data_IF_273863255040
#
_entry.id   IF_273863255040
#
_cell.length_a   1.000
_cell.length_b   1.000
_cell.length_c   1.000
_cell.angle_alpha   90.00
_cell.angle_beta   90.00
_cell.angle_gamma   90.00
#
_symmetry.space_group_name_H-M   'P 1'
#
loop_
_entity.id
_entity.type
_entity.pdbx_description
1 polymer ?
#
# COMPACT_ATOMS: atom_id res chain seq x y z
N UNK A 1 8.04 -21.39 6.52
CA UNK A 1 6.91 -21.98 7.33
C UNK A 1 5.87 -20.40 7.77
N UNK A 2 4.68 -20.40 7.87
CA UNK A 2 4.23 -19.51 8.25
C UNK A 2 4.22 -18.50 9.94
N UNK A 3 5.57 -19.18 10.63
CA UNK A 3 6.62 -18.47 11.75
C UNK A 3 7.68 -18.34 11.22
N UNK A 4 8.18 -18.51 10.10
CA UNK A 4 9.66 -18.38 9.70
C UNK A 4 10.06 -16.56 9.55
N UNK A 5 11.33 -16.37 10.00
CA UNK A 5 11.60 -14.99 9.59
C UNK A 5 11.68 -14.70 8.43
N UNK A 6 11.42 -13.36 8.23
CA UNK A 6 11.38 -13.25 6.96
C UNK A 6 12.85 -12.73 6.49
N UNK A 7 13.70 -12.43 7.11
CA UNK A 7 14.74 -11.83 7.46
C UNK A 7 16.08 -11.72 8.73
N UNK A 8 17.16 -12.48 8.50
CA UNK A 8 17.87 -13.35 9.28
C UNK A 8 19.28 -12.77 9.11
N UNK A 9 19.91 -12.09 10.33
CA UNK A 9 20.88 -11.18 10.72
C UNK A 9 22.05 -12.00 11.35
N UNK A 10 23.14 -12.47 11.10
CA UNK A 10 24.27 -13.17 11.92
C UNK A 10 24.95 -12.69 12.57
N UNK A 11 25.41 -13.05 13.30
CA UNK A 11 25.93 -12.24 14.61
C UNK A 11 28.31 -12.34 14.03
N UNK A 12 28.56 -11.25 14.01
CA UNK A 12 28.30 -10.23 15.19
C UNK A 12 27.67 -9.45 14.00
N UNK A 13 26.44 -8.37 14.46
CA UNK A 13 25.56 -7.74 13.87
C UNK A 13 26.15 -6.11 13.49
N UNK A 14 26.35 -5.76 11.85
CA UNK A 14 26.47 -4.61 11.58
C UNK A 14 25.50 -3.91 11.64
N UNK A 15 25.17 -2.83 12.37
CA UNK A 15 24.84 -1.86 12.01
C UNK A 15 23.68 -1.30 11.04
N UNK A 16 24.62 -1.02 10.03
CA UNK A 16 24.51 -0.73 8.68
C UNK A 16 23.70 -1.69 7.94
N UNK A 17 23.60 -3.09 7.85
CA UNK A 17 22.56 -4.32 7.74
C UNK A 17 21.61 -4.34 8.51
N UNK A 18 22.05 -4.20 9.60
CA UNK A 18 20.31 -4.15 9.88
C UNK A 18 19.76 -2.93 10.04
N UNK A 19 20.10 -1.80 9.63
CA UNK A 19 19.09 -0.68 9.17
C UNK A 19 18.78 -0.56 7.98
N UNK A 20 19.29 -1.22 6.64
CA UNK A 20 19.06 -1.44 5.49
C UNK A 20 17.95 -2.63 5.49
N UNK A 21 18.08 -4.07 6.71
CA UNK A 21 17.04 -4.72 6.29
C UNK A 21 15.16 -4.57 7.39
N UNK A 22 15.65 -3.74 8.18
CA UNK A 22 14.76 -3.16 9.01
C UNK A 22 13.77 -2.58 7.72
N UNK A 23 14.61 -0.86 7.11
CA UNK A 23 14.22 -0.55 6.08
C UNK A 23 13.33 -1.01 4.75
N UNK A 24 13.84 -2.42 4.37
CA UNK A 24 13.24 -3.03 3.49
C UNK A 24 12.45 -3.93 4.24
N UNK A 25 12.35 -4.52 5.23
CA UNK A 25 11.67 -4.98 6.16
C UNK A 25 9.87 -4.20 6.57
N UNK A 26 10.34 -2.88 6.36
CA UNK A 26 9.32 -1.83 6.79
C UNK A 26 8.35 -1.61 5.55
N UNK A 27 8.80 -1.64 4.49
CA UNK A 27 8.92 -1.22 2.88
C UNK A 27 8.10 -2.60 2.14
N UNK A 28 8.77 -3.52 2.79
CA UNK A 28 7.71 -4.82 2.44
C UNK A 28 7.19 -5.78 2.56
N UNK A 29 7.23 -5.62 4.04
CA UNK A 29 6.22 -6.26 5.05
C UNK A 29 4.55 -5.46 5.32
N UNK A 30 3.63 -6.55 5.03
CA UNK A 30 2.27 -6.06 5.79
C UNK A 30 1.83 -6.19 4.35
N UNK A 31 1.54 -5.09 3.33
CA UNK A 31 0.17 -4.85 2.41
C UNK A 31 1.13 -5.54 1.18
N UNK A 32 2.27 -5.73 0.86
CA UNK A 32 3.23 -6.02 0.08
C UNK A 32 3.24 -7.67 -0.35
N UNK A 33 3.30 -8.07 1.17
CA UNK A 33 3.09 -9.28 0.86
C UNK A 33 1.70 -9.98 0.70
N UNK A 34 0.57 -8.85 1.48
CA UNK A 34 -1.15 -9.71 1.14
C UNK A 34 -1.20 -9.58 -0.37
N UNK A 35 -0.65 -8.57 -1.18
CA UNK A 35 -0.72 -8.41 -2.41
C UNK A 35 -0.37 -9.49 -3.42
N UNK A 36 1.03 -9.89 -3.03
CA UNK A 36 1.26 -11.01 -3.53
C UNK A 36 0.76 -12.43 -3.31
N UNK A 37 0.32 -12.52 -1.96
CA UNK A 37 -0.59 -13.76 -1.86
C UNK A 37 -1.44 -13.78 -2.67
N UNK A 38 -2.44 -12.75 -2.46
CA UNK A 38 -3.62 -12.86 -3.39
C UNK A 38 -3.55 -12.66 -4.73
N UNK A 39 -2.69 -12.06 -5.54
CA UNK A 39 -2.31 -12.25 -6.53
C UNK A 39 -1.69 -13.77 -7.03
N UNK A 40 -1.39 -14.55 -6.28
CA UNK A 40 -1.27 -15.76 -6.31
C UNK A 40 -2.11 -16.64 -5.90
N UNK A 41 -3.28 -16.48 -5.42
CA UNK A 41 -4.28 -17.33 -5.30
C UNK A 41 -5.26 -17.22 -6.45
N UNK A 42 -5.31 -15.52 -6.93
CA UNK A 42 -5.98 -15.17 -8.55
C UNK A 42 -5.70 -15.90 -9.19
N UNK A 43 -4.37 -16.37 -9.73
CA UNK A 43 -3.86 -16.84 -10.58
C UNK A 43 -4.00 -18.38 -10.38
N UNK A 44 -4.29 -18.69 -9.48
CA UNK A 44 -4.82 -20.09 -9.33
C UNK A 44 -6.24 -20.89 -9.59
N UNK A 45 -7.13 -19.55 -9.60
CA UNK A 45 -8.74 -19.93 -9.58
C UNK A 45 -9.09 -19.52 -10.52
N UNK A 46 -8.72 -19.72 -11.57
CA UNK A 46 -9.26 -19.13 -12.95
C UNK A 46 -11.00 -19.74 -13.35
N UNK A 47 -11.63 -18.95 -12.54
CA UNK A 47 -13.22 -19.27 -13.01
C UNK A 47 -14.23 -18.48 -12.57
N UNK A 48 -14.66 -17.20 -13.48
CA UNK A 48 -15.61 -16.60 -13.36
C UNK A 48 -16.07 -14.95 -12.56
N UNK A 49 -15.47 -15.33 -11.09
CA UNK A 49 -15.67 -14.71 -10.63
C UNK A 49 -14.76 -13.55 -10.39
N UNK A 50 -13.46 -13.34 -11.54
CA UNK A 50 -12.14 -12.53 -11.69
C UNK A 50 -12.62 -11.16 -11.56
N UNK A 51 -13.47 -10.56 -11.57
CA UNK A 51 -13.69 -9.74 -11.73
C UNK A 51 -13.61 -8.29 -10.44
N UNK A 52 -14.12 -9.26 -9.33
CA UNK A 52 -13.54 -8.74 -7.96
C UNK A 52 -12.92 -8.79 -7.55
N UNK A 53 -12.11 -9.94 -7.21
CA UNK A 53 -11.00 -10.43 -6.59
C UNK A 53 -9.53 -9.03 -7.46
N UNK A 54 -10.02 -9.26 -9.12
CA UNK A 54 -8.92 -8.12 -9.65
C UNK A 54 -9.00 -6.84 -9.41
N UNK A 55 -10.57 -6.45 -9.12
CA UNK A 55 -10.76 -4.88 -8.74
C UNK A 55 -10.12 -4.73 -6.94
N UNK A 56 -10.05 -5.98 -6.66
CA UNK A 56 -9.64 -5.88 -5.20
C UNK A 56 -8.24 -5.48 -4.75
N UNK A 57 -7.72 -6.76 -5.96
CA UNK A 57 -5.79 -6.70 -6.06
C UNK A 57 -5.38 -5.21 -6.44
N UNK A 58 -6.30 -4.74 -7.86
CA UNK A 58 -5.96 -2.95 -8.47
C UNK A 58 -6.08 -2.27 -6.88
N UNK A 59 -6.61 -2.62 -6.37
CA UNK A 59 -6.87 -1.32 -5.10
C UNK A 59 -6.14 -1.73 -4.56
N UNK A 60 -6.03 -2.80 -3.93
CA UNK A 60 -4.58 -2.85 -2.89
C UNK A 60 -3.09 -2.59 -3.36
N UNK A 61 -2.84 -3.02 -4.91
CA UNK A 61 -1.69 -2.13 -5.22
C UNK A 61 -1.70 -0.86 -5.58
N UNK A 62 -2.44 -0.19 -5.56
CA UNK A 62 -2.77 0.85 -5.84
C UNK A 62 -2.18 1.87 -4.27
N UNK A 63 -3.30 1.36 -3.30
CA UNK A 63 -2.84 1.93 -1.87
C UNK A 63 -1.61 1.68 -1.68
N UNK A 64 -0.67 0.82 -1.85
CA UNK A 64 0.21 0.38 -1.55
C UNK A 64 1.26 1.15 -2.40
N UNK A 65 0.66 1.68 -3.35
CA UNK A 65 2.80 2.92 -4.34
C UNK A 65 1.28 4.10 -3.88
N UNK A 66 0.56 4.51 -3.10
CA UNK A 66 -0.18 5.68 -2.94
C UNK A 66 0.74 5.63 -0.99
N UNK A 67 1.01 4.79 -0.54
CA UNK A 67 1.50 4.58 0.77
C UNK A 67 2.91 5.01 0.49
N UNK A 68 3.75 4.07 -0.59
CA UNK A 68 5.04 4.72 -0.74
C UNK A 68 5.29 5.92 -0.92
N UNK A 69 4.45 6.62 -1.81
CA UNK A 69 4.72 8.14 -2.46
C UNK A 69 4.32 8.59 -1.62
N UNK A 70 3.71 9.00 -1.18
CA UNK A 70 3.29 9.92 0.25
C UNK A 70 3.44 10.01 1.56
N UNK A 71 4.05 8.22 2.03
CA UNK A 71 4.64 8.52 3.14
C UNK A 71 6.04 9.42 3.14
N UNK A 72 5.81 10.50 4.12
CA UNK A 72 6.78 11.60 4.59
C UNK A 72 6.97 12.50 3.89
N UNK A 73 5.60 12.64 3.01
CA UNK A 73 5.40 14.08 2.10
C UNK A 73 4.50 14.75 3.28
N UNK A 74 5.40 15.77 3.60
CA UNK A 74 4.22 17.33 4.63
C UNK A 74 3.19 17.85 3.35
N UNK A 75 3.38 17.87 1.94
CA UNK A 75 2.21 18.16 1.34
C UNK A 75 1.30 17.51 0.81
N UNK A 76 0.16 18.33 0.96
CA UNK A 76 -0.84 17.22 0.26
C UNK A 76 -0.91 17.42 -1.38
N UNK A 77 -1.57 16.08 -1.67
CA UNK A 77 -1.04 14.97 -3.08
C UNK A 77 -1.99 15.91 -4.00
N UNK A 78 -1.76 16.44 -5.42
CA UNK A 78 -2.44 16.48 -6.20
C UNK A 78 -3.22 15.48 -6.58
N UNK A 79 -4.75 15.58 -6.14
CA UNK A 79 -5.59 14.53 -6.49
C UNK A 79 -5.79 13.80 -7.96
N UNK A 80 -5.76 15.34 -8.59
CA UNK A 80 -6.23 15.29 -10.30
C UNK A 80 -4.96 14.62 -11.27
N UNK A 81 -3.48 14.53 -10.62
CA UNK A 81 -2.17 14.05 -11.09
C UNK A 81 -2.24 12.58 -10.64
N UNK A 82 -2.79 12.14 -9.43
CA UNK A 82 -2.91 10.92 -8.83
C UNK A 82 -3.98 10.19 -9.92
N UNK A 83 -4.80 10.50 -9.67
CA UNK A 83 -6.15 10.36 -11.11
C UNK A 83 -5.46 10.10 -12.37
N UNK A 84 -4.87 10.80 -12.89
CA UNK A 84 -3.90 10.67 -14.26
C UNK A 84 -3.03 9.38 -14.40
N UNK A 85 -2.47 9.56 -13.06
CA UNK A 85 -1.59 8.57 -13.57
C UNK A 85 -1.52 6.58 -12.80
N UNK A 86 -2.83 7.00 -12.05
CA UNK A 86 -3.23 5.70 -12.02
C UNK A 86 -4.61 5.32 -12.44
N UNK A 87 -4.60 6.02 -13.47
CA UNK A 87 -5.53 5.99 -14.69
C UNK A 87 -6.95 5.71 -13.76
N UNK A 88 -7.46 6.07 -12.77
CA UNK A 88 -9.07 5.99 -11.70
C UNK A 88 -9.30 7.43 -11.97
N UNK A 89 -10.62 7.15 -11.41
CA UNK A 89 -11.37 8.70 -11.09
C UNK A 89 -10.70 9.66 -9.71
N UNK A 90 -11.26 10.58 -9.75
CA UNK A 90 -10.44 11.34 -8.53
C UNK A 90 -11.22 10.73 -7.30
N UNK A 91 -12.60 9.87 -7.12
CA UNK A 91 -13.62 9.64 -6.00
C UNK A 91 -12.68 8.28 -5.36
N UNK A 92 -12.21 7.71 -6.54
CA UNK A 92 -11.34 6.43 -6.20
C UNK A 92 -9.78 7.03 -5.18
N UNK A 93 -9.27 7.95 -5.97
CA UNK A 93 -8.42 8.33 -4.91
C UNK A 93 -8.60 8.47 -3.95
N UNK A 94 -9.40 9.54 -3.94
CA UNK A 94 -9.85 9.98 -2.35
C UNK A 94 -10.01 9.12 -1.35
N UNK A 95 -11.01 8.04 -1.77
CA UNK A 95 -11.38 6.74 -1.27
C UNK A 95 -10.34 5.96 -0.37
N UNK A 96 -9.19 5.62 -1.62
CA UNK A 96 -7.87 5.26 -1.29
C UNK A 96 -7.09 6.10 0.26
N UNK A 97 -6.96 7.16 -0.28
CA UNK A 97 -6.46 7.89 0.81
C UNK A 97 -7.03 7.84 2.23
N UNK A 98 -8.13 8.39 2.18
CA UNK A 98 -9.20 7.67 3.62
C UNK A 98 -9.13 6.54 3.91
N UNK A 99 -9.17 5.65 3.43
CA UNK A 99 -9.05 3.64 3.55
C UNK A 99 -7.52 3.98 4.50
N UNK A 100 -6.56 4.84 3.72
CA UNK A 100 -4.95 4.62 4.37
C UNK A 100 -5.41 5.37 5.73
N UNK A 101 -5.65 6.65 5.47
CA UNK A 101 -5.59 7.46 6.93
C UNK A 101 -6.33 7.05 8.16
N UNK A 102 -7.86 6.10 7.63
CA UNK A 102 -8.52 5.49 8.34
C UNK A 102 -7.82 3.91 9.30
N UNK A 103 -7.05 3.64 8.56
CA UNK A 103 -6.25 2.56 8.77
C UNK A 103 -4.60 3.10 9.39
N UNK A 104 -4.41 4.21 9.77
CA UNK A 104 -3.26 4.93 10.62
C UNK A 104 -1.82 4.67 10.06
N UNK A 105 -1.99 4.75 8.60
CA UNK A 105 -1.09 3.74 7.33
C UNK A 105 -0.36 5.67 6.42
N UNK A 106 -1.36 6.62 6.96
CA UNK A 106 -1.04 7.48 6.40
C UNK A 106 -1.44 8.79 7.67
N UNK A 107 -0.42 9.87 7.27
CA UNK A 107 -1.23 11.12 8.16
C UNK A 107 -2.77 11.63 7.57
N UNK A 108 -3.52 11.99 8.46
CA UNK A 108 -4.80 12.33 8.22
C UNK A 108 -4.55 14.01 6.98
N UNK A 109 -3.63 14.69 7.67
CA UNK A 109 -3.18 16.23 7.42
C UNK A 109 -2.71 16.04 5.41
N UNK A 110 -2.56 14.80 4.99
CA UNK A 110 -2.36 14.19 3.40
C UNK A 110 -3.82 14.09 3.18
N UNK A 111 -4.63 12.96 4.28
CA UNK A 111 -5.79 12.82 3.22
C UNK A 111 -7.39 13.53 3.51
N UNK A 112 -7.00 14.17 4.57
CA UNK A 112 -8.19 15.62 4.55
C UNK A 112 -8.49 16.60 3.83
N UNK A 113 -9.21 15.99 2.51
CA UNK A 113 -10.39 16.50 1.78
C UNK A 113 -11.83 16.59 3.32
N UNK A 114 -11.76 16.95 4.14
CA UNK A 114 -12.98 17.43 5.17
C UNK A 114 -14.14 17.15 3.73
N UNK A 115 -15.32 16.48 3.73
CA UNK A 115 -16.60 16.59 2.77
C UNK A 115 -17.09 18.38 4.13
N UNK A 116 -16.96 19.10 3.19
CA UNK A 116 -17.60 20.46 3.11
C UNK A 116 -18.95 20.24 3.43
N UNK A 117 -20.23 20.26 3.91
CA UNK A 117 -21.48 19.98 3.77
C UNK A 117 -22.16 21.27 2.72
N UNK A 118 -23.18 20.73 2.11
CA UNK A 118 -22.95 21.68 1.05
C UNK A 118 -24.62 20.86 0.11
#
# INVERSE_FOLDING_TARGET
GPFSADYVIEKPVDIGQLERTVETALTECGLGRTVRSLRSLERAELIEDGNRERLFTERLARQHELLKRLRGLAEKPNISDLAGEFHVDRKTIRRDLHDLVQRGQLDPAIGSDTPGEG
#
